data_IF_755286926892
#
_entry.id   IF_755286926892
#
_cell.length_a   1.000
_cell.length_b   1.000
_cell.length_c   1.000
_cell.angle_alpha   90.00
_cell.angle_beta   90.00
_cell.angle_gamma   90.00
#
_symmetry.space_group_name_H-M   'P 1'
#
loop_
_entity.id
_entity.type
_entity.pdbx_description
1 polymer ?
#
# COMPACT_ATOMS: atom_id res chain seq x y z
N UNK A 1 -15.02 -10.33 12.21
CA UNK A 1 -14.17 -11.70 11.97
C UNK A 1 -14.59 -12.47 12.66
N UNK A 2 -15.62 -13.82 12.21
CA UNK A 2 -16.05 -15.20 12.51
C UNK A 2 -15.04 -15.76 13.37
N UNK A 3 -15.19 -16.49 14.51
CA UNK A 3 -13.84 -17.25 14.94
C UNK A 3 -14.74 -18.60 15.27
N UNK A 4 -14.88 -19.58 14.64
CA UNK A 4 -15.24 -21.15 15.01
C UNK A 4 -14.88 -22.21 16.45
N UNK A 5 -13.49 -21.29 17.24
CA UNK A 5 -13.05 -21.39 17.93
C UNK A 5 -12.28 -20.64 18.53
N UNK A 6 -12.90 -20.99 20.50
CA UNK A 6 -12.63 -20.14 21.43
C UNK A 6 -11.03 -20.10 21.56
N UNK A 7 -10.19 -20.84 21.32
CA UNK A 7 -8.77 -20.54 21.23
C UNK A 7 -8.07 -19.51 20.33
N UNK A 8 -8.80 -19.96 19.10
CA UNK A 8 -8.75 -18.28 18.21
C UNK A 8 -8.94 -17.44 18.42
N UNK A 9 -10.05 -17.09 19.16
CA UNK A 9 -10.84 -16.19 19.41
C UNK A 9 -10.05 -15.40 20.46
N UNK A 10 -10.03 -16.10 21.48
CA UNK A 10 -8.54 -15.55 22.95
C UNK A 10 -7.24 -14.96 22.10
N UNK A 11 -7.14 -15.90 21.38
CA UNK A 11 -5.73 -15.24 20.34
C UNK A 11 -5.88 -14.57 19.76
N UNK A 12 -6.60 -14.11 18.68
CA UNK A 12 -7.09 -12.16 18.29
C UNK A 12 -7.40 -11.27 19.34
N UNK A 13 -8.15 -11.72 20.79
CA UNK A 13 -8.50 -10.71 21.28
C UNK A 13 -7.20 -10.11 22.08
N UNK A 14 -6.26 -11.34 22.71
CA UNK A 14 -5.01 -10.93 23.47
C UNK A 14 -4.45 -10.44 21.97
N UNK A 15 -4.40 -10.36 20.66
CA UNK A 15 -4.10 -9.71 20.04
C UNK A 15 -4.33 -8.20 19.98
N UNK A 16 -5.68 -7.44 20.25
CA UNK A 16 -5.76 -6.21 20.55
C UNK A 16 -5.60 -5.54 22.15
N UNK A 17 -5.54 -6.78 22.96
CA UNK A 17 -5.33 -6.35 24.42
C UNK A 17 -3.48 -5.79 24.75
N UNK A 18 -2.29 -6.87 23.64
CA UNK A 18 -1.26 -6.54 23.54
C UNK A 18 -0.96 -5.01 22.84
N UNK A 19 -1.87 -4.57 21.98
CA UNK A 19 -1.72 -3.50 21.68
C UNK A 19 -1.62 -2.62 22.38
N UNK A 20 -2.77 -2.35 23.53
CA UNK A 20 -2.79 -1.07 24.31
C UNK A 20 -1.61 -0.97 25.49
N UNK A 21 -0.90 -2.23 25.17
CA UNK A 21 0.34 -2.58 26.58
C UNK A 21 0.96 -2.24 26.01
N UNK A 22 1.83 -2.88 24.59
CA UNK A 22 3.05 -2.39 24.07
C UNK A 22 2.88 -1.82 22.44
N UNK A 23 2.70 -0.26 23.34
CA UNK A 23 2.22 0.65 21.80
C UNK A 23 3.64 1.13 21.57
N UNK A 24 4.42 0.74 19.87
CA UNK A 24 5.48 1.31 19.28
C UNK A 24 5.25 2.95 19.28
N UNK A 25 5.62 4.11 20.06
CA UNK A 25 5.64 5.58 19.41
C UNK A 25 6.33 5.95 18.67
N UNK A 26 6.15 6.38 17.54
CA UNK A 26 7.79 6.88 17.12
C UNK A 26 8.16 8.62 17.97
N UNK A 27 9.39 8.61 18.49
CA UNK A 27 9.82 9.43 19.12
C UNK A 27 10.07 10.71 18.02
N UNK A 28 10.31 10.82 16.91
CA UNK A 28 10.25 12.18 15.94
C UNK A 28 8.97 12.63 15.40
N UNK A 29 7.67 11.32 16.19
CA UNK A 29 6.23 12.23 15.81
C UNK A 29 5.36 11.67 16.03
N UNK A 30 4.15 11.72 16.57
CA UNK A 30 2.98 11.25 17.23
C UNK A 30 2.56 9.85 16.36
N UNK A 31 2.99 9.03 15.93
CA UNK A 31 2.54 8.00 14.89
C UNK A 31 3.10 7.34 16.40
N UNK A 32 1.76 6.36 15.81
CA UNK A 32 1.86 5.06 17.07
C UNK A 32 1.71 3.56 16.49
N UNK A 33 2.85 2.57 16.65
CA UNK A 33 2.38 1.33 15.60
C UNK A 33 2.26 -0.04 16.79
N UNK A 34 2.19 -1.08 15.95
CA UNK A 34 1.55 -2.37 16.53
C UNK A 34 2.40 -3.15 17.12
N UNK A 35 3.79 -3.07 16.45
CA UNK A 35 5.33 -3.18 16.76
C UNK A 35 6.38 -2.84 16.34
N UNK A 36 7.15 -2.95 16.96
CA UNK A 36 9.06 -2.84 16.74
C UNK A 36 9.25 -2.17 15.24
N UNK A 37 9.04 -3.72 14.57
CA UNK A 37 9.09 -3.90 13.13
C UNK A 37 9.41 -2.87 12.36
N UNK A 38 7.65 -2.05 12.71
CA UNK A 38 6.66 -1.26 12.03
C UNK A 38 7.43 0.11 12.48
N UNK A 39 7.47 0.47 13.06
CA UNK A 39 8.08 1.60 14.18
C UNK A 39 9.68 1.61 13.15
N UNK A 40 10.50 0.73 13.27
CA UNK A 40 11.74 0.78 12.79
C UNK A 40 12.11 1.25 11.46
N UNK A 41 10.91 0.27 10.58
CA UNK A 41 10.47 0.88 8.88
C UNK A 41 9.76 2.29 9.17
N UNK A 42 9.23 2.79 9.60
CA UNK A 42 8.77 3.95 9.90
C UNK A 42 9.79 4.80 9.96
N UNK A 43 10.82 4.99 11.25
CA UNK A 43 11.92 5.76 11.32
C UNK A 43 12.83 6.00 10.50
N UNK A 44 13.17 4.96 9.57
CA UNK A 44 13.89 4.29 8.56
C UNK A 44 13.63 5.31 7.54
N UNK A 45 12.24 5.18 6.87
CA UNK A 45 11.62 5.90 6.23
C UNK A 45 11.37 7.03 5.94
N UNK A 46 11.28 7.83 7.05
CA UNK A 46 10.49 9.32 7.51
C UNK A 46 11.57 9.91 8.34
N UNK A 47 12.40 9.54 9.08
CA UNK A 47 13.36 9.71 9.97
C UNK A 47 14.57 10.24 9.29
N UNK A 48 14.65 9.07 8.63
CA UNK A 48 16.15 8.63 8.47
C UNK A 48 16.65 8.55 6.87
N UNK A 49 17.89 9.21 6.35
CA UNK A 49 18.31 8.77 4.97
C UNK A 49 18.96 7.15 5.02
N UNK A 50 19.12 6.26 5.81
CA UNK A 50 19.73 5.07 6.14
C UNK A 50 19.15 4.04 5.69
N UNK A 51 19.13 3.61 4.62
CA UNK A 51 18.64 2.72 4.02
C UNK A 51 19.72 1.15 3.95
N UNK A 52 19.23 0.28 4.50
CA UNK A 52 19.45 -1.11 4.61
C UNK A 52 20.23 -1.76 3.20
N UNK A 53 19.77 -1.78 2.60
CA UNK A 53 19.57 -2.32 0.78
C UNK A 53 19.75 -0.94 -0.63
N UNK A 54 20.50 -1.31 -0.41
CA UNK A 54 20.39 -0.15 -1.96
C UNK A 54 20.70 -0.69 -3.59
N UNK A 55 20.08 0.16 -3.93
CA UNK A 55 20.15 -0.60 -5.84
C UNK A 55 21.59 -0.52 -6.56
N UNK A 56 22.13 -1.40 -6.53
CA UNK A 56 23.45 -1.02 -7.42
C UNK A 56 23.52 -0.44 -8.83
N UNK A 57 22.32 -0.72 -9.64
CA UNK A 57 22.23 0.21 -10.88
C UNK A 57 21.72 1.66 -10.64
N UNK A 58 20.67 2.14 -9.63
CA UNK A 58 20.54 3.62 -9.64
C UNK A 58 20.66 3.83 -8.20
N UNK A 59 21.25 3.51 -7.44
CA UNK A 59 21.76 4.02 -6.16
C UNK A 59 20.42 4.40 -5.35
N UNK A 60 19.69 3.70 -5.48
CA UNK A 60 18.26 3.46 -4.58
C UNK A 60 18.21 2.96 -3.69
N UNK A 61 17.45 3.49 -2.31
CA UNK A 61 17.45 3.04 -1.08
C UNK A 61 16.44 2.00 -0.74
N UNK A 62 16.37 0.91 -0.46
CA UNK A 62 14.92 0.29 0.62
C UNK A 62 15.53 -0.44 1.83
N UNK A 63 14.72 -0.38 2.44
CA UNK A 63 14.38 -0.92 4.00
C UNK A 63 14.23 -2.45 4.14
N UNK A 64 14.11 -3.31 3.17
CA UNK A 64 14.08 -4.58 3.17
C UNK A 64 14.54 -4.91 1.75
N UNK A 65 15.18 -6.26 1.85
CA UNK A 65 15.94 -7.08 0.73
C UNK A 65 14.51 -7.52 -0.41
N UNK A 66 13.28 -7.49 -0.17
CA UNK A 66 12.33 -8.23 -0.96
C UNK A 66 11.72 -6.74 -1.51
N UNK A 67 11.90 -5.83 -0.80
CA UNK A 67 11.58 -4.36 -1.83
C UNK A 67 12.72 -4.10 -2.66
N UNK A 68 13.91 -4.07 -2.37
CA UNK A 68 14.99 -4.15 -3.40
C UNK A 68 14.78 -4.97 -4.44
N UNK A 69 14.28 -6.20 -4.17
CA UNK A 69 14.31 -7.69 -5.25
C UNK A 69 13.27 -7.14 -6.02
N UNK A 70 12.15 -6.69 -5.36
CA UNK A 70 10.96 -6.61 -6.47
C UNK A 70 11.04 -5.07 -7.35
N UNK A 71 11.96 -4.00 -6.99
CA UNK A 71 12.39 -2.77 -7.48
C UNK A 71 13.30 -3.21 -8.60
N UNK A 72 14.67 -4.09 -8.20
CA UNK A 72 15.39 -4.50 -9.43
C UNK A 72 14.57 -5.68 -10.67
N UNK A 73 13.87 -6.73 -10.25
CA UNK A 73 12.77 -6.79 -11.30
C UNK A 73 11.91 -6.16 -11.94
N UNK A 74 11.34 -5.35 -11.47
CA UNK A 74 10.32 -4.36 -12.10
C UNK A 74 10.68 -3.15 -12.79
N UNK A 75 12.07 -2.74 -12.31
CA UNK A 75 13.16 -1.73 -13.02
C UNK A 75 14.29 -1.88 -13.77
N UNK A 76 14.66 -2.69 -13.53
CA UNK A 76 16.06 -3.10 -14.15
C UNK A 76 16.10 -4.55 -15.09
N UNK A 77 14.62 -5.09 -15.13
CA UNK A 77 14.99 -6.74 -16.31
C UNK A 77 13.66 -5.86 -16.90
N UNK A 78 14.20 -5.83 -18.45
CA UNK A 78 12.85 -5.60 -19.13
C UNK A 78 11.71 -7.30 -19.46
N UNK A 79 12.70 -8.29 -19.78
CA UNK A 79 11.83 -9.46 -19.73
C UNK A 79 11.38 -9.54 -18.48
N UNK A 80 11.31 -9.39 -17.07
CA UNK A 80 10.52 -9.85 -16.03
C UNK A 80 9.37 -8.77 -15.86
N UNK A 81 10.13 -7.35 -16.08
CA UNK A 81 8.77 -5.90 -15.86
C UNK A 81 7.42 -6.57 -17.04
N UNK A 82 7.95 -7.30 -17.90
CA UNK A 82 6.96 -7.61 -19.13
C UNK A 82 6.01 -8.46 -18.24
N UNK A 83 7.18 -10.03 -18.21
CA UNK A 83 6.27 -11.11 -17.86
C UNK A 83 5.36 -10.83 -16.36
N UNK A 84 5.71 -9.80 -15.53
CA UNK A 84 4.95 -9.45 -14.54
C UNK A 84 3.39 -8.55 -14.68
N UNK A 85 3.54 -8.24 -16.25
CA UNK A 85 2.37 -7.31 -16.41
C UNK A 85 1.51 -8.48 -16.54
N UNK A 86 -0.06 -7.75 -16.13
CA UNK A 86 -1.45 -8.72 -16.16
C UNK A 86 -2.23 -7.41 -17.14
N UNK A 87 -3.36 -8.51 -18.30
CA UNK A 87 -3.93 -7.53 -19.03
C UNK A 87 -4.86 -7.57 -18.35
N UNK A 88 -5.94 -6.32 -18.28
CA UNK A 88 -7.29 -6.15 -17.57
C UNK A 88 -8.02 -6.98 -19.05
N UNK A 89 -9.08 -8.08 -18.31
CA UNK A 89 -10.13 -8.86 -18.65
C UNK A 89 -10.92 -8.21 -19.85
N UNK A 90 -11.30 -6.73 -18.82
CA UNK A 90 -12.38 -5.60 -19.72
C UNK A 90 -11.88 -5.02 -20.75
N UNK A 91 -10.54 -4.25 -21.35
CA UNK A 91 -10.19 -3.46 -22.07
C UNK A 91 -8.83 -4.26 -22.55
N UNK A 92 -8.05 -5.39 -21.90
CA UNK A 92 -6.90 -5.62 -22.62
C UNK A 92 -5.64 -5.24 -22.79
N UNK A 93 -5.60 -4.01 -21.89
CA UNK A 93 -4.98 -3.49 -21.67
C UNK A 93 -3.41 -3.67 -20.23
N UNK A 94 -2.27 -3.69 -20.41
CA UNK A 94 -1.66 -4.31 -20.05
C UNK A 94 -1.09 -3.64 -18.59
N UNK A 95 -0.59 -3.74 -17.36
CA UNK A 95 -1.04 -3.04 -16.12
C UNK A 95 -0.07 -3.92 -15.46
N UNK A 96 1.00 -3.61 -14.45
CA UNK A 96 1.28 -4.37 -13.38
C UNK A 96 -0.13 -4.93 -12.47
N UNK A 97 0.12 -5.75 -11.43
CA UNK A 97 -0.86 -6.44 -10.84
C UNK A 97 -1.56 -5.27 -9.57
N UNK A 98 -0.80 -4.62 -8.94
CA UNK A 98 -1.65 -3.02 -8.15
C UNK A 98 -2.12 -2.03 -9.62
N UNK A 99 -1.75 -1.89 -10.19
CA UNK A 99 -2.06 -0.87 -11.33
C UNK A 99 -3.10 -1.51 -11.86
N UNK A 100 -3.32 -2.60 -12.51
CA UNK A 100 -4.93 -3.33 -12.62
C UNK A 100 -5.77 -3.48 -11.88
N UNK A 101 -5.57 -3.62 -10.38
CA UNK A 101 -6.79 -3.24 -9.61
C UNK A 101 -7.13 -2.06 -9.36
N UNK A 102 -6.38 -0.59 -9.16
CA UNK A 102 -6.59 0.12 -9.14
C UNK A 102 -7.46 0.88 -10.77
N UNK A 103 -7.13 0.28 -11.53
CA UNK A 103 -7.62 0.82 -13.36
C UNK A 103 -8.57 -0.07 -13.25
N UNK A 104 -8.90 -1.24 -12.66
CA UNK A 104 -10.41 -1.76 -13.03
C UNK A 104 -11.34 -1.09 -11.99
N UNK A 105 -10.83 -0.48 -10.87
CA UNK A 105 -11.71 0.33 -10.13
C UNK A 105 -12.07 1.67 -10.56
N UNK A 106 -11.04 2.08 -11.22
CA UNK A 106 -11.27 3.46 -11.64
C UNK A 106 -12.15 3.40 -13.25
N UNK A 107 -12.41 2.70 -13.96
CA UNK A 107 -12.58 2.79 -15.56
C UNK A 107 -13.66 1.42 -15.83
N UNK A 108 -13.69 0.26 -14.87
CA UNK A 108 -14.83 -0.94 -15.13
C UNK A 108 -15.94 -1.13 -13.63
N UNK A 109 -14.98 -0.35 -12.87
CA UNK A 109 -15.90 -1.06 -11.45
C UNK A 109 -16.79 0.65 -11.50
N UNK A 110 -18.10 0.46 -11.90
CA UNK A 110 -19.49 1.23 -11.89
C UNK A 110 -20.03 0.83 -10.43
N UNK A 111 -19.99 2.14 -9.54
CA UNK A 111 -20.83 2.11 -8.05
C UNK A 111 -21.69 3.41 -8.23
N UNK A 112 -22.37 3.45 -6.91
CA UNK A 112 -23.29 5.02 -7.05
C UNK A 112 -22.04 5.55 -7.03
N UNK A 113 -22.57 6.65 -7.92
CA UNK A 113 -21.99 8.00 -8.26
C UNK A 113 -21.76 8.66 -7.20
N UNK A 114 -20.48 9.25 -6.68
CA UNK A 114 -20.06 10.17 -5.47
C UNK A 114 -19.58 11.86 -6.07
N UNK A 115 -20.37 12.21 -5.34
CA UNK A 115 -20.01 13.78 -5.84
C UNK A 115 -18.86 14.49 -4.80
N UNK A 116 -18.37 15.06 -4.66
CA UNK A 116 -17.19 16.02 -4.91
C UNK A 116 -17.71 16.76 -3.72
N UNK A 117 -17.54 17.16 -2.71
CA UNK A 117 -17.76 18.20 -1.90
C UNK A 117 -17.49 19.67 -2.01
N UNK A 118 -16.35 19.42 -2.18
CA UNK A 118 -15.38 20.82 -2.84
C UNK A 118 -16.64 21.26 -3.81
N UNK A 119 -16.22 21.00 -4.82
CA UNK A 119 -17.05 21.07 -6.41
C UNK A 119 -18.33 19.98 -6.85
N UNK A 120 -18.71 19.79 -6.21
CA UNK A 120 -20.22 18.95 -6.92
C UNK A 120 -19.75 17.59 -8.25
N UNK A 121 -18.76 17.74 -8.10
CA UNK A 121 -18.41 16.78 -9.48
C UNK A 121 -18.96 15.42 -9.33
N UNK A 122 -19.42 15.13 -9.56
CA UNK A 122 -19.96 13.18 -9.86
C UNK A 122 -18.57 12.64 -10.69
N UNK A 123 -17.96 11.49 -9.50
CA UNK A 123 -17.07 10.39 -9.88
C UNK A 123 -18.09 8.75 -9.88
N UNK A 124 -17.40 8.38 -10.63
CA UNK A 124 -18.03 6.74 -10.81
C UNK A 124 -17.98 6.27 -9.43
N UNK A 125 -16.82 6.58 -8.78
CA UNK A 125 -16.70 5.62 -7.50
C UNK A 125 -15.42 6.54 -6.41
N UNK A 126 -15.25 5.71 -5.21
CA UNK A 126 -14.67 6.89 -4.25
C UNK A 126 -13.17 6.94 -4.69
N UNK A 127 -12.66 5.89 -5.28
CA UNK A 127 -10.99 5.71 -5.70
C UNK A 127 -11.31 6.73 -6.65
N UNK A 128 -12.15 7.21 -7.98
CA UNK A 128 -12.09 8.35 -8.90
C UNK A 128 -11.94 9.60 -8.28
N UNK A 129 -13.01 9.86 -6.77
CA UNK A 129 -13.04 10.77 -6.27
C UNK A 129 -12.32 11.02 -5.52
N UNK A 130 -11.32 10.11 -4.81
CA UNK A 130 -9.99 10.65 -3.89
C UNK A 130 -9.07 11.04 -5.05
N UNK A 131 -8.87 10.68 -6.30
CA UNK A 131 -8.00 10.96 -7.11
C UNK A 131 -7.81 12.26 -7.67
N UNK A 132 -9.43 12.56 -8.05
CA UNK A 132 -10.12 13.93 -8.26
C UNK A 132 -9.87 15.18 -7.33
N UNK A 133 -10.01 14.92 -5.73
CA UNK A 133 -9.78 15.73 -5.15
C UNK A 133 -8.36 15.52 -4.58
N UNK A 134 -7.12 14.73 -5.12
CA UNK A 134 -6.07 14.84 -5.00
C UNK A 134 -5.38 16.21 -6.03
N UNK A 135 -5.57 16.03 -7.08
CA UNK A 135 -5.12 15.84 -8.12
C UNK A 135 -6.21 17.81 -8.87
N UNK A 136 -7.14 18.26 -8.81
CA UNK A 136 -8.02 19.32 -9.09
C UNK A 136 -7.71 20.37 -7.38
N UNK A 137 -8.10 19.96 -6.13
CA UNK A 137 -7.91 20.32 -5.36
C UNK A 137 -6.45 20.31 -4.31
#
# INVERSE_FOLDING_TARGET
>A
KIFTDKAAFNTHVKGHLALETKQFQCEECDRIFSNSSLLKKHVIKRHTLSFDYVCEVCAKGFISRQELEAHTTSAHDPDAAQANRVQCPDCHRSFSKWSLRKHRLMMHETSEPVSCEICGKQAPNRVALGSHKRFVH
#
